data_IF_746843775465
#
_entry.id   IF_746843775465
#
_cell.length_a   1.000
_cell.length_b   1.000
_cell.length_c   1.000
_cell.angle_alpha   90.00
_cell.angle_beta   90.00
_cell.angle_gamma   90.00
#
_symmetry.space_group_name_H-M   'P 1'
#
loop_
_entity.id
_entity.type
_entity.pdbx_description
1 polymer ?
#
# COMPACT_ATOMS: atom_id res chain seq x y z
N UNK A 1 -20.74 3.01 -7.76
CA UNK A 1 -20.93 4.56 -8.47
C UNK A 1 -20.34 4.21 -9.93
N UNK A 2 -20.84 5.36 -10.71
CA UNK A 2 -20.91 5.32 -12.59
C UNK A 2 -19.21 5.63 -12.69
N UNK A 3 -18.89 5.24 -13.82
CA UNK A 3 -17.70 4.92 -13.76
C UNK A 3 -16.96 6.77 -14.61
N UNK A 4 -18.15 7.36 -15.12
CA UNK A 4 -17.86 8.65 -14.70
C UNK A 4 -17.24 9.89 -14.01
N UNK A 5 -17.93 9.23 -12.64
CA UNK A 5 -17.68 10.31 -11.02
C UNK A 5 -16.04 9.83 -10.56
N UNK A 6 -16.32 8.45 -10.65
CA UNK A 6 -14.77 8.02 -10.42
C UNK A 6 -13.49 8.86 -11.57
N UNK A 7 -13.74 8.64 -13.02
CA UNK A 7 -12.96 9.24 -13.78
C UNK A 7 -12.73 10.92 -13.96
N UNK A 8 -13.48 11.77 -13.13
CA UNK A 8 -13.38 13.20 -12.64
C UNK A 8 -12.84 12.99 -11.58
N UNK A 9 -12.14 12.64 -10.83
CA UNK A 9 -11.51 12.42 -9.75
C UNK A 9 -12.30 12.39 -8.31
N UNK A 10 -13.84 12.11 -8.44
CA UNK A 10 -14.70 11.75 -7.41
C UNK A 10 -14.92 11.19 -6.70
N UNK A 11 -13.78 10.25 -6.35
CA UNK A 11 -13.49 8.82 -6.25
C UNK A 11 -13.83 8.51 -4.43
N UNK A 12 -13.92 9.78 -3.35
CA UNK A 12 -14.20 10.05 -2.35
C UNK A 12 -15.50 9.48 -1.93
N UNK A 13 -16.68 10.32 -3.10
CA UNK A 13 -17.83 10.30 -2.99
C UNK A 13 -18.26 9.07 -3.65
N UNK A 14 -17.40 7.85 -3.61
CA UNK A 14 -17.90 6.63 -3.94
C UNK A 14 -17.42 5.73 -3.44
N UNK A 15 -16.38 5.85 -2.35
CA UNK A 15 -15.63 5.16 -1.36
C UNK A 15 -16.71 5.02 -0.27
N UNK A 16 -16.61 4.30 0.79
CA UNK A 16 -16.74 3.93 1.91
C UNK A 16 -16.62 5.10 2.99
N UNK A 17 -17.52 5.85 3.86
CA UNK A 17 -17.22 7.43 4.14
C UNK A 17 -16.32 7.42 5.40
N UNK A 18 -16.12 5.96 6.22
CA UNK A 18 -15.44 5.39 7.44
C UNK A 18 -14.19 5.24 6.99
N UNK A 19 -13.50 5.23 6.09
CA UNK A 19 -12.06 5.12 5.13
C UNK A 19 -11.33 6.30 5.12
N UNK A 20 -10.40 6.64 5.69
CA UNK A 20 -9.42 7.77 4.94
C UNK A 20 -8.96 6.79 3.74
N UNK A 21 -9.34 6.99 2.44
CA UNK A 21 -8.98 6.74 1.74
C UNK A 21 -7.59 6.79 0.92
N UNK A 22 -7.07 8.12 0.87
CA UNK A 22 -6.03 8.76 0.86
C UNK A 22 -4.73 8.02 1.52
N UNK A 23 -4.84 7.55 2.93
CA UNK A 23 -4.24 7.21 4.03
C UNK A 23 -4.48 5.17 3.23
N UNK A 24 -5.27 4.81 3.27
CA UNK A 24 -5.99 3.17 2.16
C UNK A 24 -4.94 3.00 1.47
N UNK A 25 -4.68 4.04 0.40
CA UNK A 25 -4.39 3.86 -0.96
C UNK A 25 -2.32 3.80 -0.83
N UNK A 26 -1.85 4.99 0.33
CA UNK A 26 -0.69 4.84 0.53
C UNK A 26 -0.05 3.92 1.21
N UNK A 27 -0.88 3.13 1.78
CA UNK A 27 -0.38 1.77 2.28
C UNK A 27 -0.29 0.69 1.72
N UNK A 28 -1.40 0.70 0.54
CA UNK A 28 -2.24 -0.28 -0.57
C UNK A 28 -1.03 -0.19 -1.97
N UNK A 29 -0.31 0.89 -1.89
CA UNK A 29 0.62 1.27 -3.21
C UNK A 29 1.60 0.92 -2.43
N UNK A 30 2.42 1.42 -1.10
CA UNK A 30 3.58 0.94 -0.93
C UNK A 30 3.96 -0.31 -0.14
N UNK A 31 3.19 -1.10 -0.25
CA UNK A 31 3.59 -2.74 0.11
C UNK A 31 3.15 -3.17 -0.92
N UNK A 32 2.55 -2.92 -2.08
CA UNK A 32 1.90 -3.63 -3.00
C UNK A 32 3.07 -3.60 -3.78
N UNK A 33 3.35 -1.80 -4.30
CA UNK A 33 4.56 -1.78 -5.03
C UNK A 33 5.96 -2.74 -4.58
N UNK A 34 6.30 -2.65 -3.87
CA UNK A 34 7.40 -3.02 -3.13
C UNK A 34 7.22 -4.42 -3.20
N UNK A 35 6.78 -5.03 -2.62
CA UNK A 35 6.88 -6.50 -3.00
C UNK A 35 6.75 -6.74 -4.42
N UNK A 36 6.10 -6.18 -5.24
CA UNK A 36 6.27 -6.53 -6.64
C UNK A 36 7.53 -6.39 -7.63
N UNK A 37 8.24 -5.25 -7.22
CA UNK A 37 9.22 -4.98 -7.16
C UNK A 37 10.81 -5.87 -6.49
N UNK A 38 10.73 -5.80 -5.26
CA UNK A 38 11.84 -6.97 -4.38
C UNK A 38 11.53 -8.61 -5.26
N UNK A 39 9.94 -9.33 -5.58
CA UNK A 39 10.10 -10.36 -5.88
C UNK A 39 9.81 -11.07 -7.44
N UNK A 40 9.55 -10.03 -8.15
CA UNK A 40 9.39 -10.14 -9.92
C UNK A 40 10.30 -9.31 -10.37
N UNK A 41 11.38 -8.39 -9.68
CA UNK A 41 11.96 -8.10 -10.87
C UNK A 41 13.85 -7.75 -9.97
N UNK A 42 13.46 -8.40 -8.37
CA UNK A 42 14.78 -8.36 -7.82
C UNK A 42 15.17 -7.48 -7.31
N UNK A 43 14.52 -6.23 -7.37
CA UNK A 43 14.68 -5.07 -6.51
C UNK A 43 15.02 -5.10 -5.26
N UNK A 44 16.73 -4.73 -4.78
CA UNK A 44 16.62 -4.72 -3.65
C UNK A 44 16.20 -3.82 -2.35
N UNK A 45 16.33 -2.25 -2.99
CA UNK A 45 15.78 -0.73 -2.56
C UNK A 45 14.57 -1.24 -2.03
N UNK A 46 13.61 -2.04 -3.17
CA UNK A 46 12.19 -2.33 -2.82
C UNK A 46 12.10 -3.14 -1.62
N UNK A 47 13.01 -3.88 -1.84
CA UNK A 47 13.13 -5.29 -0.86
C UNK A 47 13.35 -4.40 0.84
N UNK A 48 14.48 -3.31 1.01
CA UNK A 48 14.64 -2.56 2.16
C UNK A 48 13.37 -1.74 2.65
N UNK A 49 12.87 -1.38 1.30
CA UNK A 49 11.49 -0.41 1.64
C UNK A 49 10.43 -1.50 2.66
N UNK A 50 10.43 -2.37 2.33
CA UNK A 50 9.53 -3.65 3.21
C UNK A 50 10.02 -3.54 4.42
N UNK A 51 11.29 -3.51 4.81
CA UNK A 51 12.41 -3.74 6.19
C UNK A 51 11.00 -3.37 7.32
N UNK A 52 11.07 -4.21 8.65
CA UNK A 52 9.96 -3.36 9.31
C UNK A 52 10.80 -1.96 10.03
N UNK A 53 11.89 -1.87 10.30
CA UNK A 53 12.69 -0.32 10.61
C UNK A 53 12.47 0.66 9.69
N UNK A 54 11.95 0.45 8.52
CA UNK A 54 11.78 1.32 7.09
C UNK A 54 10.24 1.60 6.84
N UNK A 55 9.45 1.34 7.80
CA UNK A 55 7.91 1.32 8.24
C UNK A 55 7.58 2.45 9.14
N UNK A 56 7.49 3.51 9.07
CA UNK A 56 7.23 5.09 9.64
C UNK A 56 5.77 5.13 9.83
N UNK A 57 4.54 4.36 8.90
CA UNK A 57 3.54 4.79 9.12
C UNK A 57 2.59 4.54 10.27
N UNK A 58 1.90 5.85 10.68
CA UNK A 58 1.13 5.98 12.13
C UNK A 58 0.03 5.06 12.39
N UNK A 59 0.14 4.63 13.25
CA UNK A 59 -1.36 3.80 13.48
C UNK A 59 -1.03 2.42 13.19
N UNK A 60 -0.31 1.77 13.10
CA UNK A 60 -0.22 0.44 12.96
C UNK A 60 1.03 -0.28 12.90
N UNK A 61 1.41 -1.74 13.38
CA UNK A 61 2.74 -2.17 13.76
C UNK A 61 2.80 -3.24 12.46
N UNK A 62 3.68 -3.24 11.69
CA UNK A 62 4.25 -3.93 10.81
C UNK A 62 4.83 -5.14 11.17
N UNK A 63 4.87 -6.02 10.66
CA UNK A 63 5.71 -7.43 11.09
C UNK A 63 5.95 -8.00 9.97
N UNK A 64 7.00 -8.18 9.72
CA UNK A 64 7.87 -9.18 8.69
C UNK A 64 7.99 -10.39 9.30
N UNK A 65 7.16 -11.72 8.77
CA UNK A 65 7.94 -12.53 9.14
C UNK A 65 8.40 -13.75 8.35
N UNK A 66 9.65 -13.87 8.94
CA UNK A 66 10.24 -14.94 8.15
C UNK A 66 9.37 -16.37 7.84
N UNK A 67 8.90 -17.14 6.70
CA UNK A 67 8.42 -17.72 6.34
C UNK A 67 9.65 -19.03 6.22
N UNK A 68 9.87 -19.67 7.89
CA UNK A 68 10.72 -21.03 7.91
C UNK A 68 9.90 -22.31 7.48
N UNK A 69 10.28 -22.52 5.99
CA UNK A 69 10.01 -23.93 5.33
C UNK A 69 10.59 -25.56 6.65
#
# INVERSE_FOLDING_TARGET
CTPIVIQAGFFYACSDPVWDMQRAHDLTNHFTTSFLLAYLQNDTEALEALAPESIDFIGFQYKASVHEE
#
